data_IF_058020424900
#
_entry.id   IF_058020424900
#
_cell.length_a   1.000
_cell.length_b   1.000
_cell.length_c   1.000
_cell.angle_alpha   90.00
_cell.angle_beta   90.00
_cell.angle_gamma   90.00
#
_symmetry.space_group_name_H-M   'P 1'
#
loop_
_entity.id
_entity.type
_entity.pdbx_description
1 polymer ?
#
# COMPACT_ATOMS: atom_id res chain seq x y z
N UNK A 1 -21.02 -30.14 20.60
CA UNK A 1 -21.27 -28.77 19.70
C UNK A 1 -22.56 -28.80 19.17
N UNK A 2 -23.76 -27.66 19.30
CA UNK A 2 -25.00 -28.17 18.65
C UNK A 2 -24.73 -27.69 17.59
N UNK A 3 -26.16 -28.18 17.12
CA UNK A 3 -26.60 -27.83 15.18
C UNK A 3 -26.24 -26.10 15.32
N UNK A 4 -27.10 -25.27 15.79
CA UNK A 4 -26.50 -23.77 16.06
C UNK A 4 -25.27 -23.55 15.84
N UNK A 5 -24.47 -23.78 16.87
CA UNK A 5 -23.32 -23.19 16.78
C UNK A 5 -22.41 -23.66 15.58
N UNK A 6 -22.47 -25.11 14.95
CA UNK A 6 -22.00 -25.26 13.73
C UNK A 6 -22.16 -24.69 12.89
N UNK A 7 -23.31 -24.52 12.43
CA UNK A 7 -24.10 -23.22 11.87
C UNK A 7 -23.38 -21.78 11.73
N UNK A 8 -23.31 -21.28 12.62
CA UNK A 8 -22.73 -19.89 13.14
C UNK A 8 -21.68 -19.85 12.88
N UNK A 9 -20.72 -20.84 12.74
CA UNK A 9 -19.30 -21.57 12.77
C UNK A 9 -19.58 -21.39 11.20
N UNK A 10 -20.23 -22.13 10.58
CA UNK A 10 -20.14 -21.95 8.88
C UNK A 10 -20.22 -20.83 8.05
N UNK A 11 -21.29 -19.71 9.05
CA UNK A 11 -21.54 -18.46 8.47
C UNK A 11 -20.44 -17.05 8.41
N UNK A 12 -20.30 -17.46 9.67
CA UNK A 12 -18.32 -16.94 10.30
C UNK A 12 -17.86 -16.92 9.29
N UNK A 13 -17.30 -18.66 8.54
CA UNK A 13 -16.44 -18.50 7.83
C UNK A 13 -16.83 -18.32 6.34
N UNK A 14 -18.17 -18.30 6.08
CA UNK A 14 -18.29 -17.87 4.80
C UNK A 14 -18.00 -16.52 4.88
N UNK A 15 -18.55 -15.34 5.48
CA UNK A 15 -18.20 -14.11 5.91
C UNK A 15 -17.19 -13.33 5.70
N UNK A 16 -16.20 -14.46 6.18
CA UNK A 16 -15.30 -13.87 6.14
C UNK A 16 -14.28 -14.20 5.03
N UNK A 17 -14.36 -15.32 4.06
CA UNK A 17 -14.37 -15.53 3.17
C UNK A 17 -14.79 -14.43 1.76
N UNK A 18 -15.85 -13.67 2.38
CA UNK A 18 -16.37 -13.07 1.36
C UNK A 18 -15.45 -11.69 1.37
N UNK A 19 -15.48 -11.35 2.58
CA UNK A 19 -14.69 -10.05 3.21
C UNK A 19 -13.41 -10.11 2.27
N UNK A 20 -12.74 -11.11 2.36
CA UNK A 20 -11.80 -11.58 2.18
C UNK A 20 -11.23 -11.23 0.30
N UNK A 21 -12.24 -11.52 -0.56
CA UNK A 21 -12.75 -11.95 -1.75
C UNK A 21 -12.75 -10.30 -2.05
N UNK A 22 -13.69 -9.51 -1.04
CA UNK A 22 -13.84 -8.39 -1.47
C UNK A 22 -12.64 -7.32 -1.45
N UNK A 23 -11.89 -7.91 -0.67
CA UNK A 23 -10.76 -6.73 -0.13
C UNK A 23 -9.36 -7.20 -1.24
N UNK A 24 -9.70 -8.37 -1.59
CA UNK A 24 -8.64 -8.61 -3.27
C UNK A 24 -9.45 -7.78 -4.17
N UNK A 25 -10.65 -7.94 -4.57
CA UNK A 25 -11.21 -6.98 -6.05
C UNK A 25 -10.57 -5.80 -5.89
N UNK A 26 -11.10 -5.60 -4.37
CA UNK A 26 -10.17 -3.73 -4.20
C UNK A 26 -9.02 -3.76 -4.47
N UNK A 27 -8.19 -4.24 -4.45
CA UNK A 27 -6.76 -4.16 -4.90
C UNK A 27 -6.37 -4.28 -5.74
N UNK A 28 -6.80 -5.22 -6.72
CA UNK A 28 -6.43 -6.02 -7.95
C UNK A 28 -7.21 -4.43 -8.87
N UNK A 29 -8.22 -3.93 -8.77
CA UNK A 29 -8.66 -2.71 -9.34
C UNK A 29 -7.61 -1.46 -9.08
N UNK A 30 -7.40 -1.25 -7.96
CA UNK A 30 -6.56 -0.20 -7.63
C UNK A 30 -4.97 -0.32 -8.58
N UNK A 31 -4.20 -1.67 -8.61
CA UNK A 31 -3.27 -1.51 -8.97
C UNK A 31 -3.41 -1.23 -10.10
N UNK A 32 -4.46 -1.62 -11.30
CA UNK A 32 -4.70 -1.44 -12.69
C UNK A 32 -4.91 0.06 -12.82
N UNK A 33 -5.71 0.63 -11.61
CA UNK A 33 -6.20 2.22 -11.67
C UNK A 33 -4.94 2.67 -11.33
N UNK A 34 -4.02 2.55 -10.66
CA UNK A 34 -2.69 3.42 -10.44
C UNK A 34 -1.29 2.84 -10.54
N UNK A 35 -1.27 1.90 -11.82
CA UNK A 35 -0.44 1.28 -12.47
C UNK A 35 0.94 2.49 -12.70
N UNK A 36 0.22 3.43 -13.23
CA UNK A 36 0.83 4.55 -13.94
C UNK A 36 1.80 5.16 -12.42
N UNK A 37 1.75 4.99 -11.65
CA UNK A 37 2.63 5.32 -10.31
C UNK A 37 3.25 4.85 -9.96
N UNK A 38 3.62 3.47 -10.34
CA UNK A 38 5.29 2.39 -10.35
C UNK A 38 5.81 2.85 -11.28
N UNK A 39 7.22 3.91 -10.49
CA UNK A 39 8.31 3.78 -11.15
C UNK A 39 9.87 3.42 -10.84
N UNK A 40 11.12 3.91 -11.32
CA UNK A 40 12.26 4.01 -10.30
C UNK A 40 12.67 5.47 -10.49
N UNK A 41 13.25 6.07 -9.36
CA UNK A 41 13.79 7.25 -9.31
C UNK A 41 14.85 7.58 -8.47
N UNK A 42 15.83 7.80 -9.14
CA UNK A 42 17.48 7.72 -8.48
C UNK A 42 17.53 6.29 -7.95
N UNK A 43 17.59 5.11 -8.62
CA UNK A 43 17.84 4.25 -7.42
C UNK A 43 17.10 3.60 -6.91
N UNK A 44 15.49 4.21 -6.80
CA UNK A 44 14.49 3.69 -5.60
C UNK A 44 13.27 3.61 -6.68
N UNK A 45 12.93 2.30 -6.52
CA UNK A 45 11.67 2.05 -6.94
C UNK A 45 10.48 2.61 -6.15
N UNK A 46 9.27 2.73 -6.85
CA UNK A 46 8.22 3.33 -6.20
C UNK A 46 7.19 2.43 -6.46
N UNK A 47 6.52 1.53 -5.47
CA UNK A 47 5.79 0.03 -6.04
C UNK A 47 4.35 -0.17 -5.26
N UNK A 48 3.73 -0.53 -5.51
CA UNK A 48 2.35 -0.47 -5.17
C UNK A 48 1.94 -1.68 -3.97
N UNK A 49 1.20 -1.74 -3.05
CA UNK A 49 0.97 -3.07 -2.43
C UNK A 49 -0.05 -4.01 -3.66
N UNK A 50 0.20 -4.91 -3.54
CA UNK A 50 -0.71 -5.93 -4.49
C UNK A 50 -1.74 -6.58 -4.00
N UNK A 51 -1.83 -6.76 -2.22
CA UNK A 51 -2.70 -7.37 -1.65
C UNK A 51 -2.54 -7.01 -0.18
N UNK A 52 -3.46 -6.68 0.61
CA UNK A 52 -3.50 -6.95 1.95
C UNK A 52 -2.42 -6.90 2.71
N UNK A 53 -1.86 -8.37 2.60
CA UNK A 53 -0.78 -8.51 3.22
C UNK A 53 0.64 -8.08 2.99
N UNK A 54 0.70 -7.03 2.04
CA UNK A 54 1.61 -6.89 1.12
C UNK A 54 1.71 -5.21 2.47
N UNK A 55 0.81 -4.68 2.80
CA UNK A 55 1.05 -3.79 3.84
C UNK A 55 1.04 -4.45 5.12
N UNK A 56 0.34 -5.31 5.69
CA UNK A 56 0.70 -5.77 7.00
C UNK A 56 2.21 -6.02 7.26
N UNK A 57 2.59 -6.84 6.21
CA UNK A 57 4.11 -7.14 5.98
C UNK A 57 4.85 -6.42 6.20
N UNK A 58 4.67 -5.37 5.40
CA UNK A 58 5.75 -3.78 5.85
C UNK A 58 5.75 -3.68 6.92
N UNK A 59 4.67 -3.59 7.56
CA UNK A 59 4.54 -2.61 8.97
C UNK A 59 5.69 -3.28 9.57
N UNK A 60 5.23 -4.72 9.74
CA UNK A 60 6.27 -5.37 10.68
C UNK A 60 7.42 -5.83 10.17
N UNK A 61 8.28 -5.78 9.16
CA UNK A 61 9.29 -5.25 8.61
C UNK A 61 9.79 -4.30 9.13
N UNK A 62 9.26 -2.78 9.13
CA UNK A 62 9.66 -1.68 9.34
C UNK A 62 9.21 -0.83 10.94
N UNK A 63 8.50 -2.41 11.54
CA UNK A 63 8.15 -1.86 12.81
C UNK A 63 7.58 -0.62 13.34
N UNK A 64 6.36 -0.55 12.71
CA UNK A 64 5.57 0.65 12.68
C UNK A 64 3.86 0.34 12.06
N UNK A 65 3.33 0.76 13.02
CA UNK A 65 1.45 0.41 12.74
C UNK A 65 0.91 0.42 11.21
N UNK A 66 0.55 -0.05 11.28
CA UNK A 66 -0.09 0.13 9.32
C UNK A 66 -1.49 -0.40 9.58
N UNK A 67 -1.98 -0.82 11.03
CA UNK A 67 -3.34 -1.75 10.92
C UNK A 67 -4.35 -1.40 10.10
N UNK A 68 -4.67 0.90 10.07
CA UNK A 68 -5.31 1.24 9.58
C UNK A 68 -5.38 1.65 8.34
N UNK A 69 -3.99 1.50 7.72
CA UNK A 69 -3.48 1.69 6.56
C UNK A 69 -4.25 0.93 5.42
N UNK A 70 -4.51 -0.55 5.71
CA UNK A 70 -5.45 -1.53 4.59
C UNK A 70 -6.32 -1.11 3.81
N UNK A 71 -7.43 -0.85 5.05
CA UNK A 71 -8.75 -0.25 4.89
C UNK A 71 -8.96 1.31 4.01
N UNK A 72 -8.11 1.86 4.42
CA UNK A 72 -8.09 3.29 3.46
C UNK A 72 -7.39 3.12 2.29
N UNK A 73 -6.20 2.46 1.92
CA UNK A 73 -5.80 2.08 0.28
C UNK A 73 -6.87 1.37 -0.12
N UNK A 74 -7.31 0.25 0.42
CA UNK A 74 -8.66 -0.51 -0.33
C UNK A 74 -9.65 0.44 -0.84
N UNK A 75 -9.67 1.34 0.53
CA UNK A 75 -11.23 2.43 0.05
C UNK A 75 -11.20 3.57 -1.15
N UNK A 76 -9.61 3.81 -1.10
CA UNK A 76 -9.09 4.69 -2.31
C UNK A 76 -9.39 6.31 -1.06
N UNK A 77 -9.09 5.90 -0.12
CA UNK A 77 -9.00 7.54 0.48
C UNK A 77 -7.64 7.88 0.38
N UNK A 78 -6.49 6.62 0.16
CA UNK A 78 -5.30 7.29 0.50
C UNK A 78 -4.16 6.15 -0.53
N UNK A 79 -3.49 6.37 -1.15
CA UNK A 79 -2.77 5.82 -1.87
C UNK A 79 -1.32 5.12 -0.64
N UNK A 80 -1.08 3.66 -0.41
CA UNK A 80 0.57 3.55 0.26
C UNK A 80 1.25 3.21 -1.33
N UNK A 81 2.34 3.97 -0.75
CA UNK A 81 3.59 3.48 -1.85
C UNK A 81 4.24 3.03 -1.38
N UNK A 82 5.40 1.69 -1.43
CA UNK A 82 6.45 1.29 -0.54
C UNK A 82 7.36 1.69 -1.88
N UNK A 83 8.94 2.71 -1.01
CA UNK A 83 9.50 3.04 -1.02
C UNK A 83 10.95 1.99 -1.63
N UNK A 84 11.70 1.71 -2.13
CA UNK A 84 12.38 0.37 -2.15
C UNK A 84 13.76 0.79 -3.00
N UNK A 85 15.14 0.17 -2.28
CA UNK A 85 16.42 0.00 -3.37
C UNK A 85 16.08 -0.95 -4.60
N UNK A 86 16.49 -0.27 -5.90
CA UNK A 86 16.46 -1.36 -6.99
C UNK A 86 17.35 -1.86 -6.82
N UNK A 87 18.22 -2.15 -6.44
CA UNK A 87 19.16 -2.97 -6.10
C UNK A 87 18.64 -4.25 -5.49
N UNK A 88 17.54 -3.71 -4.16
CA UNK A 88 16.89 -5.06 -3.42
C UNK A 88 15.56 -4.81 -3.38
N UNK A 89 14.75 -5.07 -4.38
CA UNK A 89 13.15 -4.71 -4.46
C UNK A 89 11.95 -5.14 -3.59
N UNK A 90 12.90 -6.68 -3.03
CA UNK A 90 11.67 -7.23 -2.13
C UNK A 90 12.25 -6.93 -0.77
N UNK A 91 13.07 -5.70 -0.31
CA UNK A 91 13.64 -5.83 0.88
C UNK A 91 13.04 -4.30 1.10
N UNK A 92 12.02 -4.59 2.66
CA UNK A 92 11.26 -3.46 2.83
C UNK A 92 12.65 -1.88 3.15
N UNK A 93 11.81 -1.00 2.64
CA UNK A 93 13.15 0.10 3.40
C UNK A 93 12.28 1.25 3.67
N UNK A 94 10.99 2.09 3.07
CA UNK A 94 10.61 3.12 3.34
C UNK A 94 8.87 2.70 2.79
N UNK A 95 7.84 2.94 3.59
CA UNK A 95 6.50 3.39 3.19
C UNK A 95 6.19 5.24 3.31
N UNK A 96 5.63 5.57 2.13
CA UNK A 96 4.77 6.33 1.96
C UNK A 96 3.10 6.77 1.98
N UNK A 97 2.93 7.30 2.50
CA UNK A 97 1.50 7.77 2.23
C UNK A 97 1.27 8.87 1.75
N UNK A 98 0.48 8.93 0.54
CA UNK A 98 0.00 10.03 -0.27
C UNK A 98 -1.48 10.01 -0.62
N UNK A 99 -2.29 10.98 -0.17
CA UNK A 99 -3.35 11.22 -0.40
C UNK A 99 -3.53 12.91 -0.92
N UNK A 100 -4.58 13.41 -1.64
CA UNK A 100 -5.03 14.02 -2.34
C UNK A 100 -4.29 15.11 -2.83
N UNK A 101 -3.41 14.46 -3.98
CA UNK A 101 -2.34 15.08 -4.80
C UNK A 101 -0.95 15.45 -3.94
N UNK A 102 -0.78 15.04 -2.55
CA UNK A 102 0.62 15.17 -1.71
C UNK A 102 0.97 14.26 -1.19
N UNK A 103 2.27 14.34 -0.51
CA UNK A 103 2.79 13.45 -0.04
C UNK A 103 2.48 13.71 1.39
N UNK A 104 1.81 12.77 2.57
CA UNK A 104 1.57 13.18 3.88
C UNK A 104 2.84 12.84 4.92
N UNK A 105 3.40 11.50 4.51
CA UNK A 105 4.40 11.00 5.31
C UNK A 105 5.16 10.41 4.40
N UNK A 106 6.53 9.73 5.21
CA UNK A 106 7.11 8.55 4.24
C UNK A 106 8.14 8.31 5.56
N UNK A 107 7.71 7.22 6.08
CA UNK A 107 8.58 6.42 7.32
C UNK A 107 9.48 5.29 6.65
N UNK A 108 10.62 5.12 7.85
CA UNK A 108 12.06 4.42 7.81
C UNK A 108 11.27 2.85 9.42
N UNK A 109 12.08 1.81 9.00
CA UNK A 109 12.02 1.74 10.35
C UNK A 109 11.70 2.10 11.53
N UNK A 110 11.17 1.33 12.33
CA UNK A 110 11.16 2.21 13.57
C UNK A 110 10.08 3.74 13.83
N UNK A 111 9.53 3.67 12.41
CA UNK A 111 8.75 5.14 12.47
C UNK A 111 9.50 6.38 12.25
N UNK A 112 10.90 6.20 11.88
CA UNK A 112 11.58 7.18 11.46
C UNK A 112 11.86 7.62 10.32
N UNK A 113 12.20 9.16 10.43
CA UNK A 113 12.45 9.76 8.85
C UNK A 113 13.35 9.59 7.88
N UNK A 114 12.75 9.19 6.66
CA UNK A 114 14.19 8.99 5.47
C UNK A 114 15.05 10.03 5.33
N UNK A 115 16.14 9.54 5.09
CA UNK A 115 17.10 11.01 4.69
C UNK A 115 16.33 11.77 3.52
N UNK A 116 16.60 12.89 3.44
CA UNK A 116 16.67 13.72 2.62
C UNK A 116 16.50 13.30 0.85
N UNK A 117 17.40 12.48 0.39
CA UNK A 117 17.58 11.96 -0.96
C UNK A 117 16.16 11.21 -1.23
N UNK A 118 15.62 10.57 -0.11
CA UNK A 118 14.43 9.54 -0.63
C UNK A 118 13.27 10.81 -0.68
N UNK A 119 13.49 11.70 -0.15
CA UNK A 119 12.04 12.97 -0.32
C UNK A 119 12.30 13.60 -1.52
N UNK A 120 13.56 13.97 -1.99
CA UNK A 120 13.71 14.65 -3.03
C UNK A 120 13.28 13.61 -4.45
N UNK A 121 13.83 11.86 -4.28
CA UNK A 121 12.60 11.19 -4.81
C UNK A 121 11.45 11.00 -5.42
N UNK A 122 11.25 11.32 -3.88
CA UNK A 122 9.70 11.03 -3.84
C UNK A 122 9.09 12.23 -4.04
N UNK A 123 9.25 13.63 -4.47
CA UNK A 123 8.99 15.20 -4.95
C UNK A 123 8.94 15.08 -6.64
N UNK A 124 10.20 14.22 -7.50
CA UNK A 124 10.39 14.04 -8.48
C UNK A 124 8.69 12.97 -9.05
N UNK A 125 8.75 11.89 -8.08
CA UNK A 125 7.51 10.81 -8.19
C UNK A 125 6.05 11.65 -8.33
N UNK A 126 6.44 12.38 -7.20
CA UNK A 126 4.71 13.08 -7.48
C UNK A 126 4.25 14.16 -8.98
N UNK A 127 5.49 15.01 -8.56
CA UNK A 127 5.03 15.77 -10.18
C UNK A 127 5.48 14.91 -11.70
N UNK A 128 5.48 13.55 -11.35
CA UNK A 128 5.31 12.73 -12.92
C UNK A 128 4.15 11.96 -12.41
N UNK A 129 3.51 11.42 -11.00
CA UNK A 129 2.40 11.02 -10.81
C UNK A 129 1.38 12.35 -11.24
N UNK A 130 1.23 12.93 -10.62
CA UNK A 130 0.34 14.42 -11.21
C UNK A 130 -0.01 14.69 -12.63
N UNK A 131 0.82 14.34 -13.59
CA UNK A 131 1.13 14.73 -14.76
C UNK A 131 0.57 13.49 -16.01
N UNK A 132 0.89 11.94 -15.55
CA UNK A 132 0.83 10.96 -16.09
C UNK A 132 -1.18 10.60 -15.39
N UNK A 133 -1.23 10.91 -14.32
CA UNK A 133 -2.50 10.81 -13.97
C UNK A 133 -3.44 11.70 -14.51
N UNK A 134 -3.30 12.77 -14.87
CA UNK A 134 -3.91 14.03 -16.19
C UNK A 134 -4.15 13.09 -17.02
N UNK A 135 -3.35 12.17 -17.54
CA UNK A 135 -3.43 11.67 -18.89
C UNK A 135 -4.63 10.40 -19.46
N UNK A 136 -4.47 9.72 -18.00
CA UNK A 136 -5.21 8.54 -17.58
C UNK A 136 -6.60 9.01 -16.99
N UNK A 137 -6.40 10.78 -16.92
CA UNK A 137 -8.18 10.80 -16.20
C UNK A 137 -9.44 10.58 -17.25
#
# INVERSE_FOLDING_TARGET
>A
MTLYNALERERKEQDKRNRDRELKNKFDELIKARQYMEMEINGLKFVLPKKASDIVNEGSALHHCVSTYVDRHASGTITIVFIRNASAPKKSLYTMEFCKKEIVQIRAKYNQNPPKEVWNAAEIWKKKVLTRGRKNA
#
